data_IF_733186304108
#
_entry.id   IF_733186304108
#
_cell.length_a   1.000
_cell.length_b   1.000
_cell.length_c   1.000
_cell.angle_alpha   90.00
_cell.angle_beta   90.00
_cell.angle_gamma   90.00
#
_symmetry.space_group_name_H-M   'P 1'
#
loop_
_entity.id
_entity.type
_entity.pdbx_description
1 polymer ?
#
# COMPACT_ATOMS: atom_id res chain seq x y z
N UNK A 1 -23.31 19.05 -9.39
CA UNK A 1 -22.87 20.21 -8.24
C UNK A 1 -22.95 19.92 -6.91
N UNK A 2 -22.26 19.51 -5.81
CA UNK A 2 -22.55 18.76 -4.76
C UNK A 2 -23.83 19.83 -4.20
N UNK A 3 -24.50 18.59 -2.86
CA UNK A 3 -26.03 19.25 -2.29
C UNK A 3 -25.41 20.17 -0.82
N UNK A 4 -24.43 19.49 -0.17
CA UNK A 4 -24.10 20.07 0.87
C UNK A 4 -22.41 20.50 0.75
N UNK A 5 -22.39 21.61 2.10
CA UNK A 5 -21.11 22.14 2.51
C UNK A 5 -19.87 21.14 2.63
N UNK A 6 -20.46 19.86 3.09
CA UNK A 6 -19.60 18.73 3.98
C UNK A 6 -19.15 18.28 2.16
N UNK A 7 -20.58 17.70 1.45
CA UNK A 7 -19.66 17.06 0.31
C UNK A 7 -18.74 18.23 -0.53
N UNK A 8 -19.10 19.15 -0.74
CA UNK A 8 -18.40 20.23 -1.07
C UNK A 8 -16.91 20.41 -1.07
N UNK A 9 -16.38 20.16 0.58
CA UNK A 9 -15.11 20.52 0.92
C UNK A 9 -14.52 19.37 0.82
N UNK A 10 -15.41 17.74 0.81
CA UNK A 10 -14.60 16.81 0.70
C UNK A 10 -14.00 15.81 -0.86
N UNK A 11 -15.07 17.15 -2.13
CA UNK A 11 -14.14 17.39 -3.46
C UNK A 11 -13.49 18.18 -3.08
N UNK A 12 -13.26 18.85 -3.01
CA UNK A 12 -12.11 19.90 -2.88
C UNK A 12 -10.75 19.59 -2.49
N UNK A 13 -11.01 18.57 -1.40
CA UNK A 13 -9.92 18.31 -0.79
C UNK A 13 -9.32 16.92 -1.76
N UNK A 14 -10.03 16.19 -2.73
CA UNK A 14 -9.66 15.26 -3.65
C UNK A 14 -9.02 16.10 -4.93
N UNK A 15 -9.32 17.43 -4.99
CA UNK A 15 -9.03 17.99 -6.29
C UNK A 15 -7.66 17.86 -6.60
N UNK A 16 -6.78 18.19 -7.61
CA UNK A 16 -5.24 18.29 -7.98
C UNK A 16 -4.79 19.48 -6.93
N UNK A 17 -4.03 19.11 -6.23
CA UNK A 17 -2.83 20.53 -5.65
C UNK A 17 -1.53 20.72 -6.43
N UNK A 18 -1.14 21.85 -6.18
CA UNK A 18 0.21 22.63 -6.46
C UNK A 18 1.13 21.74 -5.65
N UNK A 19 0.53 21.90 -3.98
CA UNK A 19 1.45 21.45 -3.01
C UNK A 19 0.39 19.60 -2.53
N UNK A 20 1.48 18.86 -3.02
CA UNK A 20 0.20 17.50 -2.93
C UNK A 20 -0.24 17.24 -1.18
N UNK A 21 -0.81 16.31 -0.91
CA UNK A 21 -1.18 16.10 0.44
C UNK A 21 -0.21 14.25 0.67
N UNK A 22 -0.18 14.15 1.85
CA UNK A 22 0.78 12.42 2.24
C UNK A 22 -0.63 12.12 1.22
N UNK A 23 0.63 10.76 1.04
CA UNK A 23 -0.09 9.54 0.37
C UNK A 23 -0.71 9.14 0.90
N UNK A 24 -1.99 8.54 0.85
CA UNK A 24 -2.75 7.33 1.43
C UNK A 24 -2.44 5.96 0.89
N UNK A 25 -2.36 4.92 1.79
CA UNK A 25 -2.34 3.66 1.31
C UNK A 25 -3.36 2.85 1.59
N UNK A 26 -3.97 1.67 0.13
CA UNK A 26 -5.15 0.97 0.73
C UNK A 26 -4.29 -0.23 0.92
N UNK A 27 -4.68 -1.15 2.02
CA UNK A 27 -4.53 -2.47 2.02
C UNK A 27 -5.58 -3.48 2.08
N UNK A 28 -5.65 -3.87 0.77
CA UNK A 28 -6.54 -5.21 0.34
C UNK A 28 -5.89 -6.80 0.42
N UNK A 29 -6.76 -7.58 1.35
CA UNK A 29 -7.22 -8.50 1.47
C UNK A 29 -7.50 -9.57 0.27
N UNK A 30 -6.67 -10.08 -0.38
CA UNK A 30 -7.15 -11.22 -1.47
C UNK A 30 -7.95 -12.13 -1.16
N UNK A 31 -8.38 -12.76 -1.82
CA UNK A 31 -9.58 -13.99 -1.72
C UNK A 31 -8.97 -15.49 -1.37
N UNK A 32 -7.48 -15.08 -1.39
CA UNK A 32 -6.82 -16.56 -1.30
C UNK A 32 -5.80 -16.55 0.26
N UNK A 33 -6.30 -15.15 0.75
CA UNK A 33 -4.75 -14.81 1.45
C UNK A 33 -4.50 -15.39 2.76
N UNK A 34 -3.72 -16.12 3.09
CA UNK A 34 -3.70 -16.68 4.79
C UNK A 34 -3.24 -15.82 5.82
N UNK A 35 -3.18 -16.64 6.75
CA UNK A 35 -2.95 -16.22 8.45
C UNK A 35 -1.70 -15.34 7.92
N UNK A 36 -0.67 -15.91 7.80
CA UNK A 36 0.74 -14.86 7.22
C UNK A 36 0.29 -13.48 6.53
N UNK A 37 0.03 -13.60 5.41
CA UNK A 37 -0.38 -12.31 4.59
C UNK A 37 -1.03 -11.49 5.42
N UNK A 38 -2.22 -12.18 6.41
CA UNK A 38 -3.26 -10.92 6.82
C UNK A 38 -2.53 -10.64 7.98
N UNK A 39 -1.59 -10.95 8.88
CA UNK A 39 -1.04 -10.90 9.51
C UNK A 39 -0.09 -10.04 8.94
N UNK A 40 0.77 -9.89 7.89
CA UNK A 40 1.41 -8.66 7.38
C UNK A 40 0.72 -7.71 7.32
N UNK A 41 -0.38 -7.52 6.60
CA UNK A 41 -1.27 -6.35 6.27
C UNK A 41 -1.86 -5.90 7.39
N UNK A 42 -1.79 -6.33 8.29
CA UNK A 42 -2.18 -6.10 9.86
C UNK A 42 -0.64 -4.76 10.36
N UNK A 43 0.25 -5.51 10.08
CA UNK A 43 1.53 -4.92 10.68
C UNK A 43 1.76 -3.88 9.99
N UNK A 44 1.92 -3.46 8.87
CA UNK A 44 1.95 -2.49 7.92
C UNK A 44 1.26 -1.63 7.48
N UNK A 45 -0.62 -1.80 7.81
CA UNK A 45 -1.06 -0.84 8.32
C UNK A 45 -0.78 -0.08 9.76
N UNK A 46 -0.38 -0.73 10.77
CA UNK A 46 -0.13 -0.39 11.62
C UNK A 46 1.35 0.97 11.74
N UNK A 47 1.93 0.39 10.97
CA UNK A 47 3.11 1.55 10.30
C UNK A 47 3.00 2.75 9.85
N UNK A 48 1.70 2.50 8.68
CA UNK A 48 1.08 3.26 7.78
C UNK A 48 0.12 4.32 7.95
N UNK A 49 -0.21 4.06 9.60
CA UNK A 49 -1.07 4.86 10.31
C UNK A 49 -0.79 6.10 10.58
N UNK A 50 -1.53 7.56 10.21
CA UNK A 50 -2.83 7.38 10.03
C UNK A 50 -2.77 7.33 8.82
N UNK A 51 -2.15 6.89 7.68
CA UNK A 51 -2.30 7.13 6.13
C UNK A 51 -2.43 5.88 5.45
N UNK A 52 -3.36 5.20 6.07
CA UNK A 52 -3.91 3.90 5.57
C UNK A 52 -5.40 3.59 5.44
N UNK A 53 -5.76 2.73 4.64
CA UNK A 53 -7.02 1.97 5.09
C UNK A 53 -6.89 0.53 4.75
N UNK A 54 -7.14 0.06 5.51
CA UNK A 54 -7.35 -1.58 5.81
C UNK A 54 -8.70 -1.92 5.16
N UNK A 55 -8.70 -3.29 3.82
CA UNK A 55 -9.85 -3.57 3.97
C UNK A 55 -10.11 -4.94 4.77
N UNK A 56 -11.16 -5.51 5.64
CA UNK A 56 -11.25 -6.45 6.48
C UNK A 56 -11.82 -7.74 5.65
N UNK A 57 -12.80 -7.30 4.50
CA UNK A 57 -13.08 -8.06 3.79
C UNK A 57 -12.60 -8.90 2.38
N UNK A 58 -12.51 -10.35 2.35
CA UNK A 58 -11.50 -10.54 1.00
C UNK A 58 -12.36 -10.16 -0.64
N UNK A 59 -11.43 -9.60 -1.49
CA UNK A 59 -11.39 -9.11 -2.68
C UNK A 59 -10.73 -10.02 -3.40
N UNK A 60 -11.84 -10.27 -4.83
CA UNK A 60 -11.77 -11.72 -5.72
C UNK A 60 -11.13 -10.86 -6.55
N UNK A 61 -9.79 -10.21 -6.61
CA UNK A 61 -9.46 -9.38 -7.66
C UNK A 61 -8.11 -10.34 -7.99
N UNK A 62 -7.52 -10.04 -9.01
CA UNK A 62 -6.16 -10.63 -9.67
C UNK A 62 -5.44 -8.95 -10.45
N UNK A 63 -4.77 -8.82 -9.88
CA UNK A 63 -4.07 -7.09 -9.93
C UNK A 63 -3.31 -7.09 -11.69
N UNK A 64 -2.73 -7.93 -11.37
CA UNK A 64 -2.16 -8.21 -12.92
C UNK A 64 -2.56 -8.89 -14.03
N UNK A 65 -4.02 -9.05 -13.94
CA UNK A 65 -5.02 -9.54 -15.09
C UNK A 65 -6.28 -8.35 -15.14
N UNK A 66 -6.85 -7.81 -14.24
CA UNK A 66 -7.81 -6.59 -14.42
C UNK A 66 -7.47 -5.94 -12.93
N UNK A 67 -7.35 -4.49 -13.50
CA UNK A 67 -6.90 -3.50 -11.84
C UNK A 67 -8.11 -2.64 -11.93
N UNK A 68 -9.17 -2.80 -12.33
CA UNK A 68 -10.84 -2.30 -12.65
C UNK A 68 -11.19 -2.05 -11.14
N UNK A 69 -10.82 -2.93 -10.51
CA UNK A 69 -11.24 -3.59 -9.02
C UNK A 69 -10.52 -2.45 -8.43
N UNK A 70 -9.08 -2.28 -8.06
CA UNK A 70 -8.42 -1.43 -7.66
C UNK A 70 -8.58 -0.08 -7.94
N UNK A 71 -8.36 0.43 -9.30
CA UNK A 71 -9.13 1.87 -9.49
C UNK A 71 -10.30 2.29 -9.03
N UNK A 72 -11.11 1.24 -8.83
CA UNK A 72 -12.70 1.50 -7.98
C UNK A 72 -11.85 2.05 -6.61
N UNK A 73 -11.36 0.89 -5.62
CA UNK A 73 -10.58 1.39 -4.58
C UNK A 73 -10.20 2.45 -4.52
N UNK A 74 -9.24 2.89 -4.71
CA UNK A 74 -8.72 3.69 -5.09
C UNK A 74 -9.41 4.82 -5.38
N UNK A 75 -10.44 5.62 -6.03
CA UNK A 75 -11.47 6.38 -6.18
C UNK A 75 -12.34 6.74 -5.09
N UNK A 76 -12.53 5.44 -4.62
CA UNK A 76 -13.42 5.54 -3.45
C UNK A 76 -12.96 5.83 -1.87
N UNK A 77 -11.67 5.35 -1.72
CA UNK A 77 -10.74 5.90 -0.12
C UNK A 77 -9.88 7.01 -0.58
N UNK A 78 -9.90 7.12 -2.04
CA UNK A 78 -8.57 8.37 -2.28
C UNK A 78 -7.07 8.23 -1.68
N UNK A 79 -6.74 6.59 -1.90
CA UNK A 79 -5.61 6.21 -1.72
C UNK A 79 -4.82 6.28 -3.23
N UNK A 80 -3.69 6.97 -3.50
CA UNK A 80 -2.53 6.58 -4.32
C UNK A 80 -1.92 5.35 -4.15
N UNK A 81 -1.66 4.69 -3.27
CA UNK A 81 -0.85 3.35 -2.69
C UNK A 81 -1.32 2.25 -2.94
N UNK A 82 -1.38 1.02 -2.95
CA UNK A 82 -1.49 0.15 -2.30
C UNK A 82 -0.92 -1.26 -2.18
N UNK A 83 -1.33 -2.30 -1.46
CA UNK A 83 -0.78 -3.53 -1.01
C UNK A 83 -1.74 -4.65 -0.92
N UNK A 84 -1.73 -5.81 -2.18
CA UNK A 84 -2.61 -6.23 -2.02
C UNK A 84 -1.72 -7.84 -1.64
N UNK A 85 -2.69 -8.45 -0.91
CA UNK A 85 -1.92 -9.83 -0.35
C UNK A 85 -2.71 -11.08 -0.79
N UNK A 86 -1.77 -11.93 -1.34
CA UNK A 86 -3.17 -12.85 -1.68
C UNK A 86 -1.51 -14.80 -1.40
N UNK A 87 -2.31 -15.72 -1.43
CA UNK A 87 -1.54 -17.19 -1.14
C UNK A 87 -1.73 -18.00 -2.03
N UNK A 88 -0.75 -18.59 -3.25
CA UNK A 88 -1.09 -19.94 -3.72
C UNK A 88 0.13 -20.24 -3.92
N UNK A 89 -0.02 -21.53 -4.34
CA UNK A 89 0.97 -22.94 -4.47
C UNK A 89 2.19 -22.57 -5.46
N UNK A 90 1.74 -21.84 -6.62
CA UNK A 90 3.10 -21.27 -7.56
C UNK A 90 3.78 -19.88 -7.12
N UNK A 91 3.12 -19.02 -6.25
CA UNK A 91 3.31 -17.20 -5.47
C UNK A 91 3.13 -17.78 -4.21
N UNK A 92 3.86 -18.52 -2.81
CA UNK A 92 3.30 -18.45 -1.66
C UNK A 92 3.73 -17.04 -1.20
N UNK A 93 2.79 -16.54 -0.04
CA UNK A 93 2.26 -15.25 0.84
C UNK A 93 3.13 -14.55 -0.22
N UNK A 94 2.05 -14.25 -0.93
CA UNK A 94 2.46 -12.57 -1.98
C UNK A 94 2.08 -12.00 -2.19
N UNK A 95 2.82 -10.17 -1.86
CA UNK A 95 2.24 -9.39 -1.91
C UNK A 95 2.75 -8.11 -3.52
N UNK A 96 1.32 -8.39 -3.70
CA UNK A 96 1.78 -6.67 -4.67
C UNK A 96 2.01 -5.37 -3.95
N UNK A 97 2.80 -4.55 -4.26
CA UNK A 97 2.64 -3.37 -3.89
C UNK A 97 2.87 -2.75 -5.14
N UNK A 98 1.87 -1.69 -5.35
CA UNK A 98 1.57 -0.55 -6.31
C UNK A 98 0.96 1.17 -6.33
N UNK A 99 1.30 1.82 -6.86
CA UNK A 99 1.13 3.37 -7.02
C UNK A 99 -0.22 3.49 -7.94
N UNK A 100 -0.71 4.36 -7.74
CA UNK A 100 -1.61 4.92 -8.47
C UNK A 100 -1.31 6.59 -8.82
N UNK A 101 -1.75 6.79 -10.27
CA UNK A 101 -1.84 8.60 -11.03
C UNK A 101 -3.05 8.53 -11.68
N UNK A 102 -3.84 9.90 -11.08
CA UNK A 102 -5.04 9.96 -11.53
C UNK A 102 -6.35 8.63 -11.24
N UNK A 103 -5.63 8.01 -9.93
CA UNK A 103 -6.57 6.79 -9.83
C UNK A 103 -6.43 5.40 -10.62
N UNK A 104 -5.68 5.66 -11.63
CA UNK A 104 -5.38 4.69 -12.56
C UNK A 104 -4.07 4.28 -12.33
N UNK A 105 -3.67 2.95 -12.72
CA UNK A 105 -2.21 1.94 -11.76
C UNK A 105 -1.34 2.19 -12.43
N UNK A 106 -0.39 2.96 -11.92
CA UNK A 106 0.50 3.56 -12.53
C UNK A 106 2.24 2.48 -12.40
N UNK A 107 1.81 2.08 -11.34
CA UNK A 107 3.22 0.83 -12.00
C UNK A 107 2.89 -0.64 -10.62
N UNK A 108 3.45 -1.75 -10.76
CA UNK A 108 2.84 -2.37 -9.48
C UNK A 108 4.55 -3.82 -9.68
N UNK A 109 4.85 -4.27 -8.54
CA UNK A 109 5.94 -4.74 -8.45
C UNK A 109 5.10 -6.18 -7.20
N UNK A 110 5.45 -7.23 -7.73
CA UNK A 110 5.29 -8.57 -6.95
C UNK A 110 6.17 -8.92 -5.69
N UNK A 111 6.25 -8.82 -4.87
CA UNK A 111 7.08 -9.78 -3.51
C UNK A 111 5.92 -10.95 -2.98
N UNK A 112 7.36 -11.83 -2.74
CA UNK A 112 7.12 -12.92 -1.87
C UNK A 112 7.36 -12.66 -0.83
N UNK A 113 7.02 -13.51 0.56
CA UNK A 113 7.51 -13.32 1.67
C UNK A 113 7.67 -14.90 2.18
N UNK A 114 9.26 -14.65 2.75
CA UNK A 114 9.58 -16.03 3.16
C UNK A 114 9.50 -16.49 4.61
N UNK A 115 10.24 -14.97 5.48
CA UNK A 115 10.44 -15.57 6.81
C UNK A 115 9.98 -14.56 7.62
N UNK A 116 8.83 -14.14 7.90
CA UNK A 116 7.52 -13.21 8.33
C UNK A 116 7.90 -13.35 10.08
N UNK A 117 8.34 -12.42 10.71
CA UNK A 117 7.91 -11.74 11.79
C UNK A 117 6.93 -10.90 12.67
N UNK A 118 6.20 -11.23 13.16
CA UNK A 118 5.39 -10.22 13.49
C UNK A 118 5.46 -8.73 14.55
N UNK A 119 5.32 -7.70 14.35
CA UNK A 119 5.88 -6.62 15.11
C UNK A 119 5.25 -7.13 16.58
N UNK A 120 3.73 -8.09 17.08
CA UNK A 120 3.58 -8.56 18.51
C UNK A 120 4.52 -9.25 19.00
N UNK A 121 5.65 -9.83 18.41
CA UNK A 121 6.42 -11.54 18.81
C UNK A 121 8.02 -10.16 18.83
N UNK A 122 8.04 -9.43 18.33
CA UNK A 122 8.90 -8.21 18.40
C UNK A 122 9.28 -7.86 20.15
N UNK A 123 10.07 -8.18 21.07
CA UNK A 123 10.52 -7.70 22.47
C UNK A 123 10.61 -6.14 22.27
N UNK A 124 10.92 -5.03 21.76
CA UNK A 124 11.21 -3.70 22.38
C UNK A 124 9.88 -2.83 22.26
N UNK A 125 10.22 -1.74 23.25
CA UNK A 125 9.91 -0.39 23.42
C UNK A 125 8.65 -0.32 21.93
N UNK A 126 7.69 0.06 22.23
CA UNK A 126 6.52 0.54 20.98
C UNK A 126 6.59 1.94 20.78
N UNK A 127 7.04 1.48 19.49
CA UNK A 127 6.95 3.19 18.38
C UNK A 127 5.52 4.04 18.80
N UNK A 128 5.30 5.30 18.54
CA UNK A 128 4.40 6.23 18.85
C UNK A 128 4.02 5.95 17.37
N UNK A 129 2.42 6.09 17.05
CA UNK A 129 1.62 6.26 15.88
C UNK A 129 2.07 7.29 14.86
N UNK A 130 2.57 7.21 13.86
CA UNK A 130 2.69 8.68 13.16
C UNK A 130 4.22 9.05 12.96
N UNK A 131 4.89 8.32 13.65
CA UNK A 131 6.61 8.79 13.80
C UNK A 131 7.06 8.34 12.17
N UNK A 132 7.86 9.31 11.85
CA UNK A 132 8.04 9.61 10.59
C UNK A 132 9.37 8.63 10.03
N UNK A 133 9.09 7.53 9.59
CA UNK A 133 10.65 6.52 9.29
C UNK A 133 11.51 6.93 8.60
N UNK A 134 12.55 6.37 9.31
CA UNK A 134 13.92 6.52 8.24
C UNK A 134 14.24 5.35 6.97
N UNK A 135 14.43 5.25 6.14
CA UNK A 135 14.96 4.42 5.20
C UNK A 135 16.25 4.28 4.85
N UNK A 136 16.70 3.04 4.97
CA UNK A 136 18.04 2.99 4.64
C UNK A 136 18.02 1.90 3.33
N UNK A 137 18.89 2.37 2.04
CA UNK A 137 19.13 1.15 1.52
C UNK A 137 20.25 0.76 1.10
N UNK A 138 20.70 0.03 1.70
CA UNK A 138 22.07 -1.13 1.82
C UNK A 138 22.42 -1.87 0.63
N UNK A 139 23.35 -2.09 -0.47
CA UNK A 139 23.42 -2.22 -1.54
C UNK A 139 23.36 -1.80 -2.74
N UNK A 140 24.73 -1.53 -3.60
CA UNK A 140 24.69 -1.01 -5.17
C UNK A 140 23.71 -1.19 -6.15
N UNK A 141 23.40 -2.58 -6.01
CA UNK A 141 21.87 -2.82 -6.95
C UNK A 141 21.04 -1.82 -6.80
N UNK A 142 20.83 -1.52 -5.91
CA UNK A 142 19.66 -0.04 -5.70
C UNK A 142 19.60 1.15 -6.59
N UNK A 143 20.89 1.27 -7.17
CA UNK A 143 21.29 2.60 -7.99
C UNK A 143 22.22 1.95 -9.30
N UNK A 144 22.55 0.84 -9.76
CA UNK A 144 23.16 0.17 -10.75
C UNK A 144 22.16 -0.76 -11.60
N UNK A 145 20.68 -1.56 -11.01
CA UNK A 145 19.63 -2.31 -11.36
C UNK A 145 18.38 -1.29 -11.45
N UNK A 146 17.87 -1.28 -12.76
CA UNK A 146 16.79 -0.24 -13.02
C UNK A 146 15.74 -0.98 -12.79
N UNK A 147 15.41 -2.70 -11.96
CA UNK A 147 14.24 -3.06 -11.26
C UNK A 147 13.93 -2.39 -9.80
N UNK A 148 15.59 -2.82 -9.48
CA UNK A 148 15.63 -2.39 -8.23
C UNK A 148 15.47 -1.11 -7.67
N UNK A 149 16.32 -0.14 -8.81
CA UNK A 149 16.10 1.56 -9.07
C UNK A 149 14.27 1.82 -8.65
N UNK A 150 13.16 1.04 -9.40
CA UNK A 150 12.10 0.87 -9.45
C UNK A 150 11.26 0.69 -7.75
N UNK A 151 11.36 -0.33 -7.32
CA UNK A 151 11.29 -0.79 -6.44
C UNK A 151 11.85 0.21 -5.30
N UNK A 152 12.95 0.69 -5.27
CA UNK A 152 13.30 1.74 -4.12
C UNK A 152 12.49 3.17 -4.17
N UNK A 153 12.14 3.59 -5.11
CA UNK A 153 11.17 4.96 -5.81
C UNK A 153 10.00 3.85 -5.32
N UNK A 154 9.14 2.98 -5.52
CA UNK A 154 8.04 2.24 -4.73
C UNK A 154 8.01 2.75 -3.48
N UNK A 155 9.42 1.87 -2.50
CA UNK A 155 9.58 1.85 -1.26
C UNK A 155 9.37 3.13 -0.56
N UNK A 156 10.15 4.54 -1.70
CA UNK A 156 10.26 5.90 -0.63
C UNK A 156 8.67 6.26 -0.72
N UNK A 157 8.01 6.07 -2.21
CA UNK A 157 6.28 6.83 -2.17
C UNK A 157 5.54 5.70 -0.87
N UNK A 158 6.17 4.54 -0.39
CA UNK A 158 4.94 3.92 0.27
C UNK A 158 5.10 4.36 1.85
N UNK A 159 6.67 4.58 2.30
CA UNK A 159 6.85 4.75 3.75
C UNK A 159 7.17 6.24 4.00
N UNK A 160 7.51 7.44 3.48
CA UNK A 160 7.90 8.72 3.30
C UNK A 160 7.24 9.57 3.02
N UNK A 161 6.36 9.28 1.91
CA UNK A 161 5.24 9.76 1.21
C UNK A 161 4.35 10.40 2.47
#
# INVERSE_FOLDING_TARGET
KPKTKRAKRFLEKREPKLKENTKNAMLIKGGNANLTVTEVLKDIYAVKKPFAVLYKKKNITRPFEDQTSLEFFSKKSDCSLFLFGSHNKKRPNNLIIGRMFDYHVLDMIELGIEKFVSLKDVKNSKCPEGTKPMLIFAGDTFEVNEEYRRLKSLLIGQYIG
#
